data_IF_493301756853
#
_entry.id   IF_493301756853
#
_cell.length_a   1.000
_cell.length_b   1.000
_cell.length_c   1.000
_cell.angle_alpha   90.00
_cell.angle_beta   90.00
_cell.angle_gamma   90.00
#
_symmetry.space_group_name_H-M   'P 1'
#
loop_
_entity.id
_entity.type
_entity.pdbx_description
1 polymer ?
#
# COMPACT_ATOMS: atom_id res chain seq x y z
N UNK A 1 13.57 0.97 -8.72
CA UNK A 1 13.69 0.65 -7.18
C UNK A 1 12.35 0.82 -7.02
N UNK A 2 11.13 0.19 -6.65
CA UNK A 2 9.54 0.85 -6.18
C UNK A 2 9.44 0.24 -4.97
N UNK A 3 8.48 1.26 -4.10
CA UNK A 3 8.33 0.74 -3.25
C UNK A 3 6.66 1.34 -3.18
N UNK A 4 5.59 0.67 -2.72
CA UNK A 4 4.41 -0.21 -2.96
C UNK A 4 4.01 0.43 -2.09
N UNK A 5 2.46 1.17 -1.86
CA UNK A 5 1.81 1.47 -0.92
C UNK A 5 0.41 1.16 -1.24
N UNK A 6 -0.01 -0.36 -0.51
CA UNK A 6 -1.11 -0.91 -0.39
C UNK A 6 -2.52 -0.30 -0.23
N UNK A 7 -3.47 -0.53 -1.84
CA UNK A 7 -4.59 0.15 -1.31
C UNK A 7 -5.70 -0.54 -0.93
N UNK A 8 -6.93 -0.78 -0.51
CA UNK A 8 -7.71 -1.82 -0.03
C UNK A 8 -9.20 -0.96 0.37
N UNK A 9 -10.02 -1.97 0.10
CA UNK A 9 -11.27 -0.94 0.15
C UNK A 9 -11.40 -1.66 1.73
N UNK A 10 -11.99 -0.27 2.40
CA UNK A 10 -12.50 0.02 3.90
C UNK A 10 -11.06 0.31 4.76
N UNK A 11 -9.28 0.62 3.79
CA UNK A 11 -8.69 1.02 4.85
C UNK A 11 -9.08 2.63 5.32
N UNK A 12 -8.22 2.84 6.51
CA UNK A 12 -7.96 4.07 6.94
C UNK A 12 -7.01 4.55 5.67
N UNK A 13 -7.83 6.04 5.67
CA UNK A 13 -7.83 6.91 4.21
C UNK A 13 -6.37 7.87 4.74
N UNK A 14 -6.66 8.10 6.18
CA UNK A 14 -5.20 8.83 6.43
C UNK A 14 -3.96 8.03 6.70
N UNK A 15 -4.09 6.56 7.14
CA UNK A 15 -2.85 5.60 6.18
C UNK A 15 -2.33 5.66 5.11
N UNK A 16 -3.53 5.24 4.57
CA UNK A 16 -2.59 5.37 3.16
C UNK A 16 -2.38 6.59 2.22
N UNK A 17 -2.89 7.80 2.36
CA UNK A 17 -2.51 8.82 1.69
C UNK A 17 -1.52 9.64 2.67
N UNK A 18 -1.15 9.00 3.88
CA UNK A 18 -0.21 9.66 4.77
C UNK A 18 1.05 9.07 4.58
N UNK A 19 0.89 7.81 4.44
CA UNK A 19 2.09 6.93 3.65
C UNK A 19 2.49 7.13 2.58
N UNK A 20 2.01 7.34 1.46
CA UNK A 20 2.02 7.96 0.41
C UNK A 20 2.94 9.33 0.47
N UNK A 21 2.48 10.57 0.64
CA UNK A 21 3.16 11.77 1.35
C UNK A 21 4.01 11.64 1.66
N UNK A 22 4.08 10.97 2.64
CA UNK A 22 5.43 10.96 3.58
C UNK A 22 6.39 10.35 2.42
N UNK A 23 6.52 9.73 1.51
CA UNK A 23 7.15 8.88 0.41
C UNK A 23 7.82 9.43 -0.74
N UNK A 24 6.62 10.27 -0.66
CA UNK A 24 6.52 11.54 -1.82
C UNK A 24 7.42 12.57 -1.45
N UNK A 25 7.43 12.90 -0.45
CA UNK A 25 7.84 14.32 0.33
C UNK A 25 9.53 13.86 0.21
N UNK A 26 9.91 12.59 0.73
CA UNK A 26 11.12 11.81 1.07
C UNK A 26 11.57 11.99 -0.21
N UNK A 27 11.22 11.50 -1.53
CA UNK A 27 11.62 11.48 -2.63
C UNK A 27 11.92 12.98 -3.25
N UNK A 28 11.16 13.56 -2.85
CA UNK A 28 11.07 14.94 -3.49
C UNK A 28 12.51 15.33 -2.78
N UNK A 29 12.89 15.52 -1.15
CA UNK A 29 13.79 15.86 -0.74
C UNK A 29 15.47 15.15 -1.19
N UNK A 30 15.54 13.49 -1.96
CA UNK A 30 16.43 13.39 -2.26
C UNK A 30 16.91 13.72 -3.24
N UNK A 31 15.57 14.08 -4.43
CA UNK A 31 16.13 14.73 -5.94
C UNK A 31 16.47 16.06 -5.83
N UNK A 32 16.20 17.11 -4.93
CA UNK A 32 16.29 18.65 -4.68
C UNK A 32 18.37 18.36 -3.78
N UNK A 33 19.19 17.06 -3.87
CA UNK A 33 20.25 16.80 -3.08
C UNK A 33 20.99 16.30 -3.78
N UNK A 34 20.32 16.15 -5.26
CA UNK A 34 21.15 15.11 -6.32
C UNK A 34 21.79 13.73 -6.20
N UNK A 35 20.65 13.31 -4.97
CA UNK A 35 21.09 11.89 -4.46
C UNK A 35 21.23 10.79 -5.75
N UNK A 36 22.14 10.21 -5.89
CA UNK A 36 22.16 9.61 -6.82
C UNK A 36 21.12 8.06 -7.06
N UNK A 37 20.90 7.74 -5.68
CA UNK A 37 19.65 6.83 -5.32
C UNK A 37 18.50 7.37 -5.30
N UNK A 38 17.15 7.11 -6.13
CA UNK A 38 16.14 7.48 -5.50
C UNK A 38 15.13 6.30 -5.69
N UNK A 39 13.72 6.24 -5.57
CA UNK A 39 12.75 5.38 -5.68
C UNK A 39 11.85 6.14 -6.23
N UNK A 40 10.85 5.00 -6.91
CA UNK A 40 9.75 5.66 -6.94
C UNK A 40 8.50 5.37 -6.32
N UNK A 41 7.73 5.96 -6.15
CA UNK A 41 6.42 5.88 -4.95
C UNK A 41 4.97 4.84 -5.85
N UNK A 42 4.19 4.07 -5.70
CA UNK A 42 3.37 3.76 -6.60
C UNK A 42 2.46 3.24 -5.64
N UNK A 43 1.23 3.46 -5.80
CA UNK A 43 0.17 2.97 -4.75
C UNK A 43 -0.52 1.90 -5.98
N UNK A 44 -0.85 0.69 -5.03
CA UNK A 44 -1.42 -0.05 -5.42
C UNK A 44 -3.10 -1.07 -5.07
N UNK A 45 -3.43 -1.22 -5.95
CA UNK A 45 -4.77 -2.04 -5.26
C UNK A 45 -5.10 -3.48 -6.54
N UNK A 46 -6.32 -4.10 -5.97
CA UNK A 46 -6.52 -5.91 -6.63
C UNK A 46 -6.29 -5.62 -8.14
N UNK A 47 -6.99 -4.29 -8.72
CA UNK A 47 -7.72 -4.31 -9.94
C UNK A 47 -6.89 -2.82 -10.46
N UNK A 48 -6.07 -2.21 -9.96
CA UNK A 48 -5.81 -1.01 -10.57
C UNK A 48 -6.93 0.19 -10.17
N UNK A 49 -8.01 -0.59 -10.12
CA UNK A 49 -8.92 0.61 -9.85
C UNK A 49 -8.93 1.34 -8.78
N UNK A 50 -10.17 2.85 -8.08
CA UNK A 50 -10.22 3.20 -7.20
C UNK A 50 -10.21 2.20 -6.11
N UNK A 51 -10.11 2.36 -5.08
CA UNK A 51 -9.87 1.99 -3.76
C UNK A 51 -11.24 2.83 -3.06
N UNK A 52 -11.87 2.53 -1.65
CA UNK A 52 -13.01 3.25 -1.14
C UNK A 52 -12.47 2.91 0.33
N UNK A 53 -11.94 4.58 0.95
CA UNK A 53 -11.79 4.10 2.41
C UNK A 53 -12.87 3.77 3.67
N UNK A 54 -12.33 3.86 4.43
CA UNK A 54 -13.17 2.98 5.70
C UNK A 54 -14.72 4.62 6.01
N UNK A 55 -13.99 5.99 5.39
CA UNK A 55 -15.60 6.79 5.58
C UNK A 55 -16.51 7.02 3.96
N UNK A 56 -16.18 6.09 3.30
CA UNK A 56 -16.49 6.44 1.41
C UNK A 56 -15.83 6.80 0.90
N UNK A 57 -14.34 7.70 1.13
CA UNK A 57 -13.92 8.30 -0.05
C UNK A 57 -13.27 7.60 -0.92
N UNK A 58 -12.94 7.81 -2.01
CA UNK A 58 -12.43 7.37 -3.15
C UNK A 58 -10.65 7.71 -3.42
N UNK A 59 -9.90 6.55 -3.22
CA UNK A 59 -8.33 7.28 -3.70
C UNK A 59 -8.38 6.56 -4.93
N UNK A 60 -7.86 7.21 -6.22
CA UNK A 60 -7.04 6.44 -7.05
C UNK A 60 -6.12 6.06 -6.82
N UNK A 61 -5.28 5.12 -7.33
CA UNK A 61 -3.98 4.23 -7.27
C UNK A 61 -3.52 4.40 -8.53
N UNK A 62 -2.33 4.25 -8.75
CA UNK A 62 -1.55 3.81 -9.63
C UNK A 62 -1.28 2.81 -10.76
N UNK A 63 -1.45 1.46 -10.16
CA UNK A 63 -1.29 0.13 -10.82
C UNK A 63 -2.30 -0.56 -10.19
N UNK A 64 -1.99 -1.84 -10.44
CA UNK A 64 -2.74 -3.29 -10.32
C UNK A 64 -1.76 -4.15 -9.63
N UNK A 65 -2.19 -4.86 -8.85
CA UNK A 65 -1.47 -6.59 -7.77
C UNK A 65 -0.35 -7.01 -9.62
N UNK A 66 -1.27 -7.17 -10.38
CA UNK A 66 -1.00 -7.76 -12.16
C UNK A 66 0.40 -6.84 -12.80
N UNK A 67 -0.04 -5.80 -12.39
CA UNK A 67 1.13 -4.91 -13.17
C UNK A 67 2.26 -4.65 -12.30
N UNK A 68 2.50 -4.96 -11.14
CA UNK A 68 4.05 -4.33 -10.34
C UNK A 68 4.40 -6.21 -9.84
N UNK A 69 5.19 -6.37 -10.70
CA UNK A 69 6.29 -7.81 -10.77
C UNK A 69 6.87 -7.80 -9.40
N UNK A 70 7.56 -6.93 -9.11
CA UNK A 70 8.70 -6.67 -7.75
C UNK A 70 8.39 -5.38 -7.63
N UNK A 71 8.24 -5.08 -6.14
CA UNK A 71 9.73 -4.23 -5.31
C UNK A 71 9.84 -4.16 -4.24
N UNK A 72 10.86 -3.12 -3.49
CA UNK A 72 11.80 -3.43 -2.64
C UNK A 72 11.18 -2.99 -1.50
N UNK A 73 9.96 -2.32 -1.50
CA UNK A 73 8.88 -2.57 0.06
C UNK A 73 7.59 -2.48 -0.46
N UNK A 74 6.69 -2.72 0.33
CA UNK A 74 5.26 -2.44 0.40
C UNK A 74 5.17 -2.22 1.72
N UNK A 75 3.97 -1.05 1.46
CA UNK A 75 3.65 -0.32 3.06
C UNK A 75 1.93 -0.83 3.04
N UNK A 76 1.70 -1.31 3.91
CA UNK A 76 0.14 -2.00 4.21
C UNK A 76 -0.64 -1.03 5.66
N UNK A 77 -1.13 0.00 4.82
CA UNK A 77 -2.02 1.13 5.56
C UNK A 77 -3.11 0.48 6.67
N UNK A 78 -3.27 0.62 8.13
CA UNK A 78 -4.15 0.44 8.57
C UNK A 78 -5.88 0.07 8.26
N UNK A 79 -6.97 -0.37 8.77
CA UNK A 79 -7.97 -0.14 8.13
C UNK A 79 -8.70 0.18 9.87
N UNK A 80 -10.62 0.62 9.38
CA UNK A 80 -10.97 0.90 11.16
C UNK A 80 -11.50 -0.51 11.64
N UNK A 81 -11.40 -0.59 12.74
CA UNK A 81 -11.71 -1.46 13.40
C UNK A 81 -12.80 -1.22 14.57
N UNK A 82 -14.11 -1.53 14.04
CA UNK A 82 -15.11 -1.33 15.06
C UNK A 82 -15.20 -2.65 16.45
N UNK A 83 -14.08 -2.76 17.45
CA UNK A 83 -13.62 -3.58 18.20
C UNK A 83 -13.76 -5.07 17.98
N UNK A 84 -14.23 -6.16 17.81
CA UNK A 84 -13.47 -7.58 18.05
C UNK A 84 -13.01 -8.11 16.04
N UNK A 85 -12.74 -7.25 15.44
CA UNK A 85 -13.11 -8.20 14.03
C UNK A 85 -11.98 -8.24 13.43
N UNK A 86 -11.62 -9.05 12.94
CA UNK A 86 -10.45 -9.38 11.86
C UNK A 86 -10.79 -8.51 10.51
N UNK A 87 -9.92 -8.65 9.47
CA UNK A 87 -10.35 -8.15 8.44
C UNK A 87 -11.13 -8.75 7.51
N UNK A 88 -12.34 -7.88 7.18
CA UNK A 88 -13.65 -8.91 6.73
C UNK A 88 -13.00 -9.70 5.73
N UNK A 89 -13.28 -10.63 5.16
CA UNK A 89 -13.10 -11.55 4.55
C UNK A 89 -13.51 -11.62 3.18
N UNK A 90 -12.46 -10.95 2.13
CA UNK A 90 -13.37 -10.80 0.83
C UNK A 90 -12.49 -11.39 -0.52
N UNK A 91 -12.28 -11.64 -1.88
CA UNK A 91 -11.44 -11.65 -2.91
C UNK A 91 -10.39 -10.43 -2.79
N UNK A 92 -10.54 -9.78 -2.95
CA UNK A 92 -9.51 -8.28 -2.98
C UNK A 92 -8.71 -8.88 -1.64
N UNK A 93 -9.58 -9.18 -0.48
CA UNK A 93 -8.48 -9.17 0.61
C UNK A 93 -7.60 -10.14 0.46
N UNK A 94 -7.84 -11.28 0.42
CA UNK A 94 -7.30 -12.51 -0.26
C UNK A 94 -6.36 -12.68 -1.15
N UNK A 95 -6.54 -11.83 -2.49
CA UNK A 95 -5.63 -11.69 -3.31
C UNK A 95 -4.36 -10.24 -2.69
N UNK A 96 -4.74 -9.42 -2.22
CA UNK A 96 -3.73 -8.69 -1.32
C UNK A 96 -2.85 -9.47 -0.39
N UNK A 97 -3.10 -10.22 0.41
CA UNK A 97 -2.85 -11.34 1.06
C UNK A 97 -1.85 -12.23 0.51
N UNK A 98 -2.23 -12.86 -1.07
CA UNK A 98 -1.85 -13.72 -1.61
C UNK A 98 -0.44 -12.59 -2.36
N UNK A 99 -0.69 -11.80 -2.78
CA UNK A 99 0.58 -10.48 -3.85
C UNK A 99 1.23 -10.02 -2.76
N UNK A 100 1.25 -10.12 -1.23
CA UNK A 100 2.32 -9.51 -0.44
C UNK A 100 3.13 -11.18 0.34
N UNK A 101 2.64 -11.89 0.11
CA UNK A 101 3.06 -12.91 0.23
C UNK A 101 4.11 -13.38 -0.78
N UNK A 102 4.25 -13.18 -1.79
CA UNK A 102 4.74 -13.26 -3.19
C UNK A 102 5.82 -11.83 -3.07
N UNK A 103 5.26 -10.79 -2.96
CA UNK A 103 6.64 -9.77 -3.13
C UNK A 103 7.10 -10.35 -2.04
N UNK A 104 6.82 -10.63 -0.79
CA UNK A 104 7.88 -10.58 0.27
C UNK A 104 9.41 -12.13 0.20
N UNK A 105 8.49 -13.11 -1.21
CA UNK A 105 9.12 -14.31 -1.27
C UNK A 105 10.04 -13.98 -2.10
N UNK A 106 9.59 -12.22 -2.92
CA UNK A 106 10.79 -11.99 -4.09
C UNK A 106 11.79 -10.99 -3.00
N UNK A 107 11.86 -10.73 -2.05
CA UNK A 107 12.83 -9.98 -1.50
C UNK A 107 12.36 -8.62 -0.86
N UNK A 108 10.99 -8.09 -1.38
CA UNK A 108 10.24 -6.93 -0.80
C UNK A 108 10.40 -7.02 0.64
N UNK A 109 11.17 -5.90 1.46
CA UNK A 109 10.25 -5.30 2.90
C UNK A 109 8.70 -5.25 2.91
N UNK A 110 7.89 -6.14 4.20
CA UNK A 110 6.69 -5.91 4.11
C UNK A 110 6.76 -5.32 5.60
N UNK A 111 6.15 -3.63 5.33
CA UNK A 111 5.87 -3.19 6.60
C UNK A 111 4.62 -2.17 6.88
N UNK A 112 4.15 -2.68 8.06
CA UNK A 112 2.55 -2.64 8.26
C UNK A 112 2.60 -1.48 9.29
N UNK A 113 1.69 -0.45 9.23
CA UNK A 113 1.29 0.07 10.16
C UNK A 113 -0.01 -0.38 11.03
N UNK A 114 0.04 -0.44 12.08
CA UNK A 114 -0.97 -0.23 13.19
C UNK A 114 -1.42 -1.78 12.77
N UNK A 115 -2.70 -2.15 12.73
CA UNK A 115 -3.58 -3.07 12.88
C UNK A 115 -3.53 -3.87 10.89
N UNK A 116 -2.89 -3.08 10.34
CA UNK A 116 -2.40 -3.14 8.84
C UNK A 116 -1.95 -4.93 9.17
N UNK A 117 -1.28 -4.77 10.03
CA UNK A 117 -0.79 -6.49 10.42
C UNK A 117 -1.15 -7.40 10.13
N UNK A 118 -2.61 -7.55 10.25
CA UNK A 118 -3.54 -9.07 10.61
C UNK A 118 -4.14 -9.03 8.64
N UNK A 119 -3.41 -8.38 7.82
CA UNK A 119 -4.06 -8.64 6.17
C UNK A 119 -3.00 -9.57 5.47
#
# INVERSE_FOLDING_TARGET
>A
MDIAVLGYDDCLGLGFIGATDLLLLSQRMLKQKDAHETFRVVTVSYDGGPIRDSFGRHHVVDASFSTISNCAAVIVPPYLCDGEHAVPPSPAISAAAAWLRRQHALGAIVAAACNGVFL
#
